data_IF_491204269160
#
_entry.id   IF_491204269160
#
_cell.length_a   1.000
_cell.length_b   1.000
_cell.length_c   1.000
_cell.angle_alpha   90.00
_cell.angle_beta   90.00
_cell.angle_gamma   90.00
#
_symmetry.space_group_name_H-M   'P 1'
#
loop_
_entity.id
_entity.type
_entity.pdbx_description
1 polymer ?
#
# COMPACT_ATOMS: atom_id res chain seq x y z
N UNK A 1 7.59 -48.59 -12.05
CA UNK A 1 7.48 -48.31 -10.50
C UNK A 1 7.98 -46.59 -10.23
N UNK A 2 6.93 -45.51 -10.06
CA UNK A 2 7.36 -44.35 -9.12
C UNK A 2 6.43 -43.78 -9.29
N UNK A 3 5.37 -43.87 -8.63
CA UNK A 3 3.68 -43.24 -8.27
C UNK A 3 4.20 -41.22 -8.10
N UNK A 4 4.15 -40.10 -8.35
CA UNK A 4 3.91 -39.17 -7.97
C UNK A 4 2.45 -39.23 -6.78
N UNK A 5 2.94 -38.34 -6.22
CA UNK A 5 1.48 -38.09 -4.81
C UNK A 5 0.40 -37.20 -5.84
N UNK A 6 -0.70 -37.30 -6.03
CA UNK A 6 -2.03 -36.84 -6.12
C UNK A 6 -2.20 -35.63 -4.84
N UNK A 7 -1.95 -34.64 -4.85
CA UNK A 7 -2.76 -33.76 -3.80
C UNK A 7 -4.20 -33.30 -4.61
N UNK A 8 -5.12 -34.69 -4.09
CA UNK A 8 -6.47 -34.17 -4.64
C UNK A 8 -6.98 -33.10 -3.98
N UNK A 9 -6.97 -31.90 -4.04
CA UNK A 9 -8.15 -30.68 -3.48
C UNK A 9 -9.41 -30.93 -4.33
N UNK A 10 -10.83 -31.58 -4.13
CA UNK A 10 -12.03 -31.40 -4.37
C UNK A 10 -12.49 -30.39 -3.66
N UNK A 11 -12.39 -28.96 -4.32
CA UNK A 11 -13.17 -27.99 -3.97
C UNK A 11 -14.29 -28.23 -5.05
N UNK A 12 -15.78 -28.31 -5.21
CA UNK A 12 -16.96 -28.11 -6.51
C UNK A 12 -16.77 -27.08 -6.58
N UNK A 13 -16.51 -26.46 -7.85
CA UNK A 13 -16.92 -25.99 -8.77
C UNK A 13 -18.91 -25.88 -9.10
N UNK A 14 -18.86 -24.86 -8.66
CA UNK A 14 -20.40 -23.97 -9.25
C UNK A 14 -20.20 -23.04 -9.99
N UNK A 15 -20.77 -23.53 -11.13
CA UNK A 15 -20.88 -22.39 -12.42
C UNK A 15 -21.30 -20.83 -11.55
N UNK A 16 -20.45 -20.24 -12.31
CA UNK A 16 -21.14 -18.79 -12.75
C UNK A 16 -20.08 -18.54 -14.10
N UNK A 17 -20.49 -18.16 -15.10
CA UNK A 17 -20.02 -17.68 -16.39
C UNK A 17 -19.62 -16.52 -16.04
N UNK A 18 -17.81 -16.26 -16.61
CA UNK A 18 -17.65 -14.62 -17.05
C UNK A 18 -17.19 -13.83 -15.61
N UNK A 19 -17.31 -13.96 -14.17
CA UNK A 19 -17.01 -13.32 -13.11
C UNK A 19 -16.21 -13.77 -12.08
N UNK A 20 -14.94 -13.51 -11.90
CA UNK A 20 -13.75 -14.27 -11.16
C UNK A 20 -13.33 -13.31 -10.45
N UNK A 21 -14.19 -12.45 -9.61
CA UNK A 21 -14.49 -11.59 -8.04
C UNK A 21 -13.41 -12.17 -7.24
N UNK A 22 -12.45 -12.25 -6.77
CA UNK A 22 -11.74 -12.71 -5.54
C UNK A 22 -12.35 -12.03 -4.43
N UNK A 23 -12.68 -12.44 -3.57
CA UNK A 23 -13.19 -11.97 -2.33
C UNK A 23 -12.74 -12.58 -1.44
N UNK A 24 -12.34 -11.11 -0.37
CA UNK A 24 -12.11 -11.01 1.28
C UNK A 24 -13.30 -11.29 2.62
N UNK A 25 -14.11 -11.92 2.96
CA UNK A 25 -14.87 -11.69 3.87
C UNK A 25 -13.86 -10.53 4.94
N UNK A 26 -13.90 -9.28 4.49
CA UNK A 26 -13.57 -8.21 5.46
C UNK A 26 -14.32 -8.48 6.86
N UNK A 27 -13.40 -9.06 8.01
CA UNK A 27 -13.50 -8.93 9.60
C UNK A 27 -15.09 -8.73 10.15
N UNK A 28 -15.13 -9.91 10.86
CA UNK A 28 -16.25 -9.92 11.95
C UNK A 28 -17.09 -8.73 12.62
N UNK A 29 -15.87 -7.85 12.85
CA UNK A 29 -16.25 -6.89 13.66
C UNK A 29 -16.06 -5.95 12.76
N UNK A 30 -16.16 -5.74 11.69
CA UNK A 30 -16.62 -4.38 10.49
C UNK A 30 -18.37 -4.15 10.55
N UNK A 31 -17.82 -2.89 11.44
CA UNK A 31 -19.91 -2.19 11.52
C UNK A 31 -19.58 -1.62 10.02
N UNK A 32 -20.10 -2.20 9.04
CA UNK A 32 -20.47 -1.78 7.82
C UNK A 32 -21.29 -0.75 8.12
N UNK A 33 -21.46 0.57 7.73
CA UNK A 33 -22.37 1.80 7.56
C UNK A 33 -23.12 1.04 6.63
N UNK A 34 -24.16 1.95 6.58
CA UNK A 34 -25.93 1.55 5.51
C UNK A 34 -25.11 2.10 4.31
N UNK A 35 -23.97 2.72 3.77
CA UNK A 35 -23.41 3.21 2.46
C UNK A 35 -22.42 1.96 2.40
N UNK A 36 -21.55 1.73 3.51
CA UNK A 36 -20.79 0.19 2.50
C UNK A 36 -21.42 -0.98 2.05
N UNK A 37 -22.75 -1.08 2.82
CA UNK A 37 -23.60 -2.33 2.81
C UNK A 37 -24.32 -1.92 1.20
N UNK A 38 -24.61 -0.10 0.78
CA UNK A 38 -25.50 0.10 -0.37
C UNK A 38 -24.14 -0.69 -1.39
N UNK A 39 -23.10 0.13 -0.92
CA UNK A 39 -21.98 -0.42 -1.92
C UNK A 39 -21.52 -1.99 -2.31
N UNK A 40 -21.73 -2.90 -1.61
CA UNK A 40 -21.79 -4.27 -1.65
C UNK A 40 -22.87 -4.87 -2.72
N UNK A 41 -23.69 -4.46 -2.61
CA UNK A 41 -25.11 -4.18 -3.67
C UNK A 41 -24.84 -3.59 -5.07
N UNK A 42 -24.33 -2.43 -4.62
CA UNK A 42 -24.75 -1.38 -6.27
C UNK A 42 -22.99 -1.75 -7.02
N UNK A 43 -22.16 -1.65 -5.98
CA UNK A 43 -20.35 -1.40 -7.07
C UNK A 43 -19.92 -3.39 -7.44
N UNK A 44 -20.42 -4.41 -6.57
CA UNK A 44 -20.06 -5.82 -6.70
C UNK A 44 -19.90 -6.11 -7.86
N UNK A 45 -18.83 -6.52 -8.46
CA UNK A 45 -18.81 -7.19 -9.45
C UNK A 45 -18.84 -6.24 -10.53
N UNK A 46 -18.81 -5.27 -10.41
CA UNK A 46 -18.71 -3.99 -11.61
C UNK A 46 -16.99 -3.33 -11.85
N UNK A 47 -16.64 -3.76 -13.05
CA UNK A 47 -15.85 -2.70 -13.19
C UNK A 47 -15.93 -1.05 -13.42
N UNK A 48 -15.03 -0.10 -12.91
CA UNK A 48 -15.30 0.97 -12.67
C UNK A 48 -13.96 1.56 -13.32
N UNK A 49 -14.55 1.76 -14.42
CA UNK A 49 -13.79 3.05 -15.16
C UNK A 49 -13.86 4.58 -15.25
N UNK A 50 -12.55 5.18 -15.67
CA UNK A 50 -12.86 6.93 -15.69
C UNK A 50 -13.93 6.94 -16.98
N UNK A 51 -14.85 8.32 -17.00
CA UNK A 51 -15.77 8.51 -17.93
C UNK A 51 -15.24 8.55 -19.08
N UNK A 52 -13.92 9.28 -19.28
CA UNK A 52 -13.24 9.13 -20.42
C UNK A 52 -12.93 7.96 -21.60
N UNK A 53 -13.22 6.47 -20.79
CA UNK A 53 -13.38 5.07 -21.60
C UNK A 53 -14.28 4.63 -21.99
N UNK A 54 -15.54 5.30 -21.39
CA UNK A 54 -17.28 4.50 -21.22
C UNK A 54 -17.38 4.79 -22.96
N UNK A 55 -16.83 5.87 -23.96
CA UNK A 55 -17.34 5.75 -25.35
C UNK A 55 -16.39 4.44 -25.78
N UNK A 56 -15.86 3.49 -25.46
CA UNK A 56 -14.96 2.80 -25.89
C UNK A 56 -15.66 1.26 -25.84
N UNK A 57 -16.64 1.82 -24.70
CA UNK A 57 -17.27 0.25 -23.93
C UNK A 57 -18.60 -0.35 -25.04
N UNK A 58 -18.61 -1.46 -25.25
CA UNK A 58 -19.88 -2.16 -26.08
C UNK A 58 -20.96 -1.44 -25.42
N UNK A 59 -22.17 -1.00 -25.65
CA UNK A 59 -22.99 -0.69 -25.70
C UNK A 59 -24.15 -1.89 -24.15
N UNK A 60 -23.75 -3.22 -24.80
CA UNK A 60 -24.17 -4.87 -24.22
C UNK A 60 -23.58 -4.90 -23.17
N UNK A 61 -22.10 -4.22 -23.16
CA UNK A 61 -21.58 -4.09 -21.96
C UNK A 61 -21.36 -2.96 -20.30
N UNK A 62 -22.48 -2.26 -21.11
CA UNK A 62 -22.64 -0.89 -20.21
C UNK A 62 -22.65 -1.23 -19.10
N UNK A 63 -24.10 -2.62 -18.84
CA UNK A 63 -24.40 -2.77 -17.48
C UNK A 63 -23.70 -3.94 -16.43
N UNK A 64 -22.35 -4.29 -16.90
CA UNK A 64 -21.37 -4.41 -16.49
C UNK A 64 -20.18 -3.15 -15.60
N UNK A 65 -20.20 -2.11 -16.59
CA UNK A 65 -19.34 -1.13 -16.11
C UNK A 65 -20.08 0.34 -15.21
N UNK A 66 -19.30 0.48 -14.64
CA UNK A 66 -19.72 1.99 -13.92
C UNK A 66 -19.23 2.87 -14.32
N UNK A 67 -19.20 3.86 -14.51
CA UNK A 67 -18.44 5.43 -14.73
C UNK A 67 -18.52 5.80 -13.09
N UNK A 68 -17.03 6.46 -12.98
CA UNK A 68 -17.44 6.92 -11.37
C UNK A 68 -16.46 8.49 -11.60
N UNK A 69 -17.47 9.02 -10.31
CA UNK A 69 -16.58 10.43 -9.82
C UNK A 69 -16.23 9.83 -8.87
N UNK A 70 -15.20 10.77 -8.15
CA UNK A 70 -14.79 10.36 -6.84
C UNK A 70 -13.60 11.25 -6.97
N UNK A 71 -12.83 11.35 -5.87
CA UNK A 71 -11.72 11.90 -5.42
C UNK A 71 -10.20 11.59 -6.11
N UNK A 72 -9.62 11.70 -6.71
CA UNK A 72 -8.13 11.21 -7.64
C UNK A 72 -7.53 11.00 -6.09
N UNK A 73 -6.58 9.55 -5.93
CA UNK A 73 -5.47 9.68 -5.64
C UNK A 73 -4.48 8.93 -6.98
N UNK A 74 -3.13 9.78 -6.61
CA UNK A 74 -2.07 10.18 -8.28
C UNK A 74 -1.45 9.03 -7.95
N UNK A 75 -1.85 8.02 -7.14
CA UNK A 75 -0.99 5.89 -7.55
C UNK A 75 -2.49 5.32 -8.50
N UNK A 76 -3.02 5.92 -9.64
CA UNK A 76 -4.04 5.17 -10.27
C UNK A 76 -5.18 4.77 -9.78
N UNK A 77 -5.35 5.49 -8.51
CA UNK A 77 -6.40 5.11 -7.55
C UNK A 77 -7.98 6.31 -7.81
N UNK A 78 -8.97 5.88 -7.35
CA UNK A 78 -10.17 6.82 -7.11
C UNK A 78 -10.58 6.25 -6.07
N UNK A 79 -10.85 7.41 -5.36
CA UNK A 79 -11.27 7.52 -3.95
C UNK A 79 -12.62 8.01 -3.96
N UNK A 80 -13.54 7.19 -3.16
CA UNK A 80 -15.03 7.13 -3.23
C UNK A 80 -15.34 7.26 -1.34
N UNK A 81 -15.35 8.75 -1.37
CA UNK A 81 -15.51 9.53 -0.08
C UNK A 81 -17.54 9.01 0.44
N UNK A 82 -18.35 8.65 -0.22
CA UNK A 82 -19.73 8.72 0.12
C UNK A 82 -19.53 7.07 0.94
N UNK A 83 -19.15 6.12 0.54
CA UNK A 83 -18.38 4.89 0.61
C UNK A 83 -17.59 4.21 1.63
N UNK A 84 -18.27 4.17 2.56
CA UNK A 84 -17.03 4.36 4.21
C UNK A 84 -17.53 3.04 5.07
N UNK A 85 -16.62 2.55 5.85
CA UNK A 85 -17.01 1.55 6.92
C UNK A 85 -15.87 1.96 8.48
N UNK A 86 -16.38 1.53 9.53
CA UNK A 86 -15.63 1.45 10.31
C UNK A 86 -14.88 0.24 10.62
N UNK A 87 -13.92 0.36 10.80
CA UNK A 87 -13.04 -1.02 11.47
C UNK A 87 -12.57 -0.44 12.72
N UNK A 88 -13.01 -1.54 13.84
CA UNK A 88 -12.69 -0.72 15.15
C UNK A 88 -13.09 0.84 15.43
N UNK A 89 -12.29 1.85 15.71
CA UNK A 89 -12.59 3.01 16.08
C UNK A 89 -12.10 3.87 14.88
N UNK A 90 -11.75 3.60 13.79
CA UNK A 90 -11.41 3.95 12.28
C UNK A 90 -12.14 4.19 11.86
N UNK A 91 -12.02 5.52 10.75
CA UNK A 91 -12.84 5.31 9.36
C UNK A 91 -12.51 4.92 8.05
N UNK A 92 -12.56 4.34 7.41
CA UNK A 92 -12.13 3.82 6.48
C UNK A 92 -13.02 4.28 5.06
N UNK A 93 -12.56 4.62 4.17
CA UNK A 93 -13.45 4.76 2.77
C UNK A 93 -12.98 3.92 1.78
N UNK A 94 -13.55 3.54 0.88
CA UNK A 94 -13.31 3.38 -0.98
C UNK A 94 -12.65 3.83 -1.41
N UNK A 95 -11.28 2.92 -1.67
CA UNK A 95 -10.33 3.49 -2.82
C UNK A 95 -10.55 2.19 -3.89
N UNK A 96 -10.37 2.68 -5.30
CA UNK A 96 -10.58 1.70 -6.44
C UNK A 96 -8.97 1.95 -6.80
N UNK A 97 -8.10 1.33 -6.77
CA UNK A 97 -6.64 0.47 -7.46
C UNK A 97 -6.45 0.27 -8.54
N UNK A 98 -6.25 0.73 -10.10
CA UNK A 98 -6.27 -0.18 -11.19
C UNK A 98 -7.35 1.18 -12.07
N UNK A 99 -7.67 1.89 -11.80
CA UNK A 99 -8.89 2.93 -12.64
C UNK A 99 -8.02 3.54 -13.88
N UNK A 100 -6.51 3.10 -14.14
CA UNK A 100 -5.91 3.99 -15.02
C UNK A 100 -5.10 5.13 -14.55
N UNK A 101 -3.68 5.42 -15.42
CA UNK A 101 -2.67 6.16 -15.15
C UNK A 101 -3.17 7.62 -15.82
N UNK A 102 -3.04 8.76 -15.55
CA UNK A 102 -2.94 9.78 -16.03
C UNK A 102 -1.90 10.46 -16.30
N UNK A 103 -0.92 10.24 -15.27
CA UNK A 103 0.89 10.42 -16.20
C UNK A 103 1.17 9.69 -16.98
N UNK A 104 1.74 9.94 -18.02
CA UNK A 104 2.63 8.78 -18.83
C UNK A 104 3.32 8.13 -17.64
N UNK A 105 3.67 6.68 -18.61
CA UNK A 105 5.37 5.94 -17.07
C UNK A 105 6.60 6.86 -17.57
N UNK A 106 6.91 7.97 -18.25
CA UNK A 106 7.92 8.02 -18.03
C UNK A 106 8.14 9.57 -18.30
N UNK A 107 6.99 10.57 -17.17
CA UNK A 107 7.04 11.79 -16.90
C UNK A 107 6.35 12.62 -18.08
N UNK A 108 6.01 13.84 -17.35
CA UNK A 108 5.26 14.88 -17.96
C UNK A 108 5.57 15.37 -19.40
N UNK A 109 6.63 14.95 -19.89
CA UNK A 109 6.89 15.17 -21.29
C UNK A 109 6.65 13.73 -22.28
N UNK A 110 5.54 13.38 -23.37
CA UNK A 110 5.77 12.61 -23.73
C UNK A 110 6.68 12.89 -24.99
N UNK A 111 8.03 11.48 -24.77
CA UNK A 111 8.71 12.02 -25.96
C UNK A 111 8.80 12.72 -26.90
N UNK A 112 9.54 13.41 -27.50
CA UNK A 112 8.89 14.42 -28.59
C UNK A 112 9.20 12.83 -29.93
N UNK A 113 8.60 13.45 -31.18
CA UNK A 113 8.44 12.31 -32.43
C UNK A 113 9.59 11.40 -32.48
N UNK A 114 10.01 10.48 -32.12
CA UNK A 114 11.39 9.62 -32.64
C UNK A 114 11.52 8.71 -31.79
N UNK A 115 11.50 8.56 -30.61
CA UNK A 115 12.31 7.86 -29.53
C UNK A 115 11.82 6.44 -28.88
N UNK A 116 10.47 6.40 -29.23
CA UNK A 116 10.03 4.45 -29.37
C UNK A 116 9.32 4.48 -30.46
N UNK A 117 9.52 3.65 -31.20
CA UNK A 117 9.07 2.44 -32.29
C UNK A 117 7.69 2.39 -32.06
N UNK A 118 7.04 3.49 -32.29
CA UNK A 118 5.49 3.42 -32.04
C UNK A 118 5.12 2.19 -33.39
N UNK A 119 4.42 0.71 -32.74
CA UNK A 119 3.82 -0.07 -33.42
C UNK A 119 3.19 0.48 -34.45
N UNK A 120 3.11 -0.38 -35.44
CA UNK A 120 2.58 0.24 -37.17
C UNK A 120 1.09 1.01 -36.90
N UNK A 121 0.31 -0.34 -35.82
CA UNK A 121 -0.97 0.53 -35.95
C UNK A 121 -1.10 1.62 -34.96
N UNK A 122 -0.36 2.32 -34.76
CA UNK A 122 -0.58 3.89 -34.01
C UNK A 122 -0.59 4.96 -35.42
N UNK A 123 -0.13 4.73 -35.97
CA UNK A 123 -0.40 5.98 -37.73
C UNK A 123 -1.30 5.82 -38.23
N UNK A 124 -2.70 4.59 -37.89
CA UNK A 124 -3.31 4.03 -38.31
C UNK A 124 -5.03 4.54 -37.22
N UNK A 125 -4.44 4.74 -36.30
CA UNK A 125 -5.37 4.59 -35.11
C UNK A 125 -5.93 5.84 -34.03
N UNK A 126 -7.47 6.44 -34.56
CA UNK A 126 -7.73 7.51 -34.11
C UNK A 126 -7.52 7.94 -32.59
N UNK A 127 -7.44 7.15 -31.92
CA UNK A 127 -6.77 7.52 -30.28
C UNK A 127 -5.45 7.78 -30.65
N UNK A 128 -4.21 7.54 -31.59
CA UNK A 128 -3.26 8.35 -31.78
C UNK A 128 -2.94 10.26 -31.46
N UNK A 129 -4.16 10.25 -32.51
CA UNK A 129 -4.62 11.75 -32.85
C UNK A 129 -5.36 12.25 -31.65
N UNK A 130 -5.65 11.66 -30.55
CA UNK A 130 -6.48 11.51 -29.30
C UNK A 130 -5.62 11.74 -28.09
N UNK A 131 -4.45 11.41 -28.46
CA UNK A 131 -2.89 11.46 -27.26
C UNK A 131 -2.35 12.86 -27.69
N UNK A 132 -2.38 13.16 -29.20
CA UNK A 132 -1.46 14.59 -29.40
C UNK A 132 -2.58 15.64 -28.90
N UNK A 133 -3.45 15.48 -28.98
CA UNK A 133 -4.70 16.91 -28.90
C UNK A 133 -5.38 17.04 -27.28
N UNK A 134 -5.04 15.66 -25.95
CA UNK A 134 -5.83 15.80 -24.77
C UNK A 134 -4.35 16.50 -23.80
N UNK A 135 -5.50 17.05 -23.17
CA UNK A 135 -4.63 17.85 -21.67
C UNK A 135 -4.55 16.61 -20.70
N UNK A 136 -3.99 16.44 -20.14
CA UNK A 136 -3.21 15.60 -19.47
C UNK A 136 -4.04 14.95 -18.04
N UNK A 137 -5.52 14.97 -18.50
CA UNK A 137 -6.81 14.74 -17.79
C UNK A 137 -7.26 13.71 -18.06
N UNK A 138 -6.79 12.82 -18.64
CA UNK A 138 -7.69 11.22 -19.09
C UNK A 138 -6.87 10.11 -18.70
N UNK A 139 -7.51 9.41 -17.79
CA UNK A 139 -6.57 7.89 -17.72
C UNK A 139 -6.43 7.08 -18.47
N UNK A 140 -5.65 6.36 -18.67
CA UNK A 140 -5.41 5.22 -19.42
C UNK A 140 -4.79 3.89 -18.94
N UNK A 141 -5.00 2.80 -19.31
CA UNK A 141 -4.08 1.72 -18.86
C UNK A 141 -3.41 1.22 -19.96
N UNK A 142 -1.82 0.57 -19.83
CA UNK A 142 -1.31 0.01 -20.77
C UNK A 142 -0.62 -1.10 -20.35
N UNK A 143 -0.73 -2.16 -21.81
CA UNK A 143 0.11 -3.11 -21.07
C UNK A 143 1.33 -2.81 -20.81
N UNK A 144 2.17 -1.82 -20.29
CA UNK A 144 3.64 -2.35 -20.04
C UNK A 144 4.03 -2.47 -18.64
N UNK A 145 4.89 -3.07 -18.17
CA UNK A 145 5.10 -3.65 -16.68
C UNK A 145 5.25 -2.18 -16.04
N UNK A 146 5.30 -1.93 -14.99
CA UNK A 146 5.28 -0.73 -13.85
C UNK A 146 6.64 -1.81 -13.62
N UNK A 147 7.84 -1.63 -13.17
CA UNK A 147 9.22 -2.57 -12.36
C UNK A 147 9.18 -3.80 -12.50
N UNK A 148 7.77 -4.56 -12.70
CA UNK A 148 8.21 -5.79 -12.94
C UNK A 148 6.65 -6.69 -12.21
N UNK A 149 5.58 -5.75 -11.79
CA UNK A 149 4.58 -5.84 -10.73
C UNK A 149 3.06 -6.15 -11.12
N UNK A 150 3.27 -5.59 -12.78
CA UNK A 150 1.74 -5.54 -13.34
C UNK A 150 1.61 -4.39 -14.44
N UNK A 151 0.25 -4.34 -15.25
CA UNK A 151 0.49 -3.93 -16.25
C UNK A 151 0.11 -2.46 -15.69
N UNK A 152 0.38 -0.94 -15.97
CA UNK A 152 0.85 0.10 -15.83
C UNK A 152 -1.12 0.79 -15.92
N UNK A 153 -1.37 1.34 -14.84
CA UNK A 153 -2.62 1.55 -14.83
C UNK A 153 -3.42 0.75 -14.13
N UNK A 154 -3.47 -0.71 -14.00
CA UNK A 154 -3.99 -1.33 -13.52
C UNK A 154 -3.30 -2.73 -12.84
N UNK A 155 -3.73 -3.69 -11.98
CA UNK A 155 -2.65 -4.62 -11.45
C UNK A 155 -3.00 -5.96 -12.17
N UNK A 156 -1.93 -6.93 -12.13
CA UNK A 156 -1.62 -8.11 -12.26
C UNK A 156 -2.49 -9.37 -11.05
N UNK A 157 -3.27 -10.42 -12.07
CA UNK A 157 -3.63 -11.23 -11.24
C UNK A 157 -2.90 -11.85 -9.90
N UNK A 158 -1.48 -12.18 -10.09
CA UNK A 158 -1.18 -12.30 -8.82
C UNK A 158 -1.11 -11.89 -7.94
N UNK A 159 -0.40 -10.69 -7.84
CA UNK A 159 -0.85 -9.55 -7.15
C UNK A 159 -1.94 -9.32 -6.65
N UNK A 160 -2.82 -9.04 -7.30
CA UNK A 160 -4.19 -9.45 -6.90
C UNK A 160 -4.83 -9.96 -5.81
N UNK A 161 -4.34 -11.26 -6.21
CA UNK A 161 -4.80 -12.36 -5.54
C UNK A 161 -3.78 -12.52 -4.01
N UNK A 162 -2.08 -12.18 -4.28
CA UNK A 162 -1.59 -11.69 -2.84
C UNK A 162 -2.11 -10.89 -2.10
N UNK A 163 -2.50 -9.24 -2.63
CA UNK A 163 -2.73 -8.64 -1.93
C UNK A 163 -4.55 -8.76 -0.96
N UNK A 164 -4.82 -10.13 -1.85
CA UNK A 164 -6.32 -10.39 -0.85
C UNK A 164 -5.87 -11.32 0.34
N UNK A 165 -5.01 -11.96 -0.03
CA UNK A 165 -4.01 -13.27 0.81
C UNK A 165 -3.38 -12.80 2.33
N UNK A 166 -2.70 -11.33 1.67
CA UNK A 166 -2.46 -10.71 2.62
C UNK A 166 -3.42 -10.32 3.69
N UNK A 167 -4.83 -9.49 2.93
CA UNK A 167 -5.68 -9.07 4.06
C UNK A 167 -6.30 -9.82 5.16
N UNK A 168 -6.09 -10.95 4.44
CA UNK A 168 -6.76 -12.10 5.40
C UNK A 168 -5.81 -12.49 6.34
N UNK A 169 -4.31 -12.02 6.61
CA UNK A 169 -3.46 -12.32 7.36
C UNK A 169 -3.93 -11.51 9.00
N UNK A 170 -4.32 -10.03 8.49
CA UNK A 170 -4.82 -8.97 9.18
C UNK A 170 -5.96 -8.82 9.62
N UNK A 171 -6.94 -9.99 9.50
CA UNK A 171 -8.57 -9.94 9.71
C UNK A 171 -9.02 -10.08 11.39
N UNK A 172 -8.03 -10.49 11.88
CA UNK A 172 -8.24 -11.25 13.28
C UNK A 172 -7.79 -9.79 14.18
N UNK A 173 -7.04 -9.02 13.71
CA UNK A 173 -6.59 -8.07 14.06
C UNK A 173 -6.40 -6.65 13.44
N UNK A 174 -7.95 -6.35 13.29
CA UNK A 174 -8.59 -5.20 13.31
C UNK A 174 -7.55 -4.56 11.95
N UNK A 175 -6.85 -5.18 10.60
CA UNK A 175 -6.11 -4.90 9.70
C UNK A 175 -4.88 -4.44 10.08
N UNK A 176 -4.06 -4.87 11.11
CA UNK A 176 -2.96 -4.94 11.46
C UNK A 176 -2.66 -6.05 11.68
N UNK A 177 -0.58 -6.61 11.61
CA UNK A 177 -0.22 -7.64 10.86
C UNK A 177 0.71 -6.93 12.28
N UNK A 178 0.86 -7.18 13.76
CA UNK A 178 1.60 -7.13 14.44
C UNK A 178 1.92 -5.76 14.68
N UNK A 179 0.54 -4.93 14.60
CA UNK A 179 1.10 -3.45 14.43
C UNK A 179 1.30 -3.01 13.31
N UNK A 180 1.90 -3.77 12.53
CA UNK A 180 1.75 -3.20 10.59
C UNK A 180 0.42 -3.00 10.14
N UNK A 181 -0.24 -2.14 10.35
CA UNK A 181 -1.14 -1.86 9.49
C UNK A 181 -1.19 -1.37 8.20
N UNK A 182 -2.41 -2.26 7.60
CA UNK A 182 -2.80 -2.40 6.21
C UNK A 182 -3.86 -1.34 5.64
N UNK A 183 -3.48 -1.23 4.42
CA UNK A 183 -5.30 -0.63 3.68
C UNK A 183 -5.74 -2.20 3.37
N UNK A 184 -6.95 -2.61 3.60
CA UNK A 184 -7.61 -4.17 3.34
C UNK A 184 -8.05 -3.49 1.79
N UNK A 185 -7.56 -4.87 1.43
CA UNK A 185 -8.50 -5.42 0.00
C UNK A 185 -9.56 -6.53 0.62
N UNK A 186 -10.29 -5.54 -0.29
CA UNK A 186 -12.40 -6.63 0.27
C UNK A 186 -12.32 -6.99 -1.06
N UNK A 187 -11.54 -6.98 -2.69
CA UNK A 187 -11.87 -7.86 -3.79
C UNK A 187 -10.80 -7.09 -4.78
N UNK A 188 -10.96 -8.07 -5.48
CA UNK A 188 -10.29 -8.02 -6.89
C UNK A 188 -11.17 -8.62 -7.95
N UNK A 189 -11.20 -7.49 -9.00
CA UNK A 189 -11.92 -7.84 -10.20
C UNK A 189 -11.37 -7.94 -11.51
N UNK A 190 -11.10 -8.60 -12.30
CA UNK A 190 -10.48 -9.05 -13.69
C UNK A 190 -11.31 -7.54 -14.38
N UNK A 191 -10.51 -6.88 -15.23
CA UNK A 191 -10.82 -6.27 -16.60
C UNK A 191 -11.26 -7.26 -17.25
N UNK A 192 -12.40 -6.74 -18.47
CA UNK A 192 -12.67 -7.24 -19.43
C UNK A 192 -11.66 -7.73 -20.26
N UNK A 193 -11.71 -8.82 -21.51
CA UNK A 193 -10.45 -8.77 -22.77
C UNK A 193 -10.68 -7.77 -23.41
N UNK A 194 -12.18 -6.54 -23.72
CA UNK A 194 -12.06 -6.18 -24.82
C UNK A 194 -11.30 -4.98 -24.22
N UNK A 195 -11.54 -4.49 -23.36
CA UNK A 195 -10.64 -3.27 -22.56
C UNK A 195 -9.13 -3.48 -22.53
N UNK A 196 -8.60 -4.25 -22.13
CA UNK A 196 -7.03 -5.24 -22.19
C UNK A 196 -6.71 -4.96 -23.65
N UNK A 197 -7.38 -5.94 -24.69
CA UNK A 197 -7.38 -5.52 -25.97
C UNK A 197 -7.12 -4.42 -26.90
N UNK A 198 -8.00 -3.52 -26.43
CA UNK A 198 -7.90 -2.07 -26.69
C UNK A 198 -6.82 -0.85 -26.63
N UNK A 199 -6.09 -1.62 -25.73
CA UNK A 199 -5.44 -0.75 -24.96
C UNK A 199 -3.67 -1.58 -24.50
N UNK A 200 -3.46 -2.88 -24.83
CA UNK A 200 -2.58 -3.35 -24.12
C UNK A 200 -0.94 -2.88 -25.04
N UNK A 201 -1.74 -2.60 -26.31
CA UNK A 201 -0.50 -2.38 -27.76
C UNK A 201 -0.05 -0.68 -27.47
N UNK A 202 -0.24 -0.02 -26.12
CA UNK A 202 -0.13 1.50 -26.41
C UNK A 202 1.51 1.43 -26.44
N UNK A 203 2.21 0.84 -25.59
CA UNK A 203 3.26 1.16 -25.73
C UNK A 203 4.50 -0.63 -26.40
N UNK A 204 5.32 -0.18 -26.24
CA UNK A 204 6.10 -1.70 -27.34
C UNK A 204 7.49 -2.48 -26.16
N UNK A 205 7.26 -1.61 -24.98
CA UNK A 205 8.38 -2.16 -24.06
C UNK A 205 7.73 -3.39 -22.71
N UNK A 206 8.83 -4.12 -22.50
CA UNK A 206 8.15 -5.08 -21.31
C UNK A 206 7.02 -5.22 -21.21
N UNK A 207 6.38 -6.25 -22.19
CA UNK A 207 5.05 -5.82 -22.09
C UNK A 207 3.98 -7.04 -21.34
N UNK A 208 3.35 -6.87 -20.32
CA UNK A 208 2.55 -7.71 -19.39
C UNK A 208 1.52 -8.64 -20.30
N UNK A 209 1.50 -9.53 -20.48
CA UNK A 209 0.77 -11.00 -20.95
C UNK A 209 -0.23 -11.31 -20.06
N UNK A 210 -0.11 -11.15 -18.97
CA UNK A 210 -1.52 -12.18 -18.11
C UNK A 210 -2.70 -10.77 -18.11
N UNK A 211 -3.87 -11.23 -17.53
CA UNK A 211 -4.84 -10.80 -16.83
C UNK A 211 -4.19 -9.26 -16.14
N UNK A 212 -5.53 -8.51 -16.34
CA UNK A 212 -5.27 -6.94 -15.79
C UNK A 212 -6.53 -7.12 -15.20
N UNK A 213 -6.47 -6.77 -13.45
CA UNK A 213 -7.82 -6.19 -12.64
C UNK A 213 -7.74 -4.70 -12.05
N UNK A 214 -8.70 -4.72 -11.23
CA UNK A 214 -8.78 -3.53 -10.54
C UNK A 214 -8.91 -4.22 -8.96
N UNK A 215 -8.37 -3.64 -7.81
CA UNK A 215 -8.40 -3.78 -6.82
C UNK A 215 -9.15 -3.03 -6.38
N UNK A 216 -10.00 -3.23 -4.91
CA UNK A 216 -11.61 -2.36 -4.35
C UNK A 216 -10.63 -2.70 -2.84
N UNK A 217 -10.49 -1.20 -2.20
CA UNK A 217 -9.49 -1.35 -0.78
C UNK A 217 -10.50 -0.62 -0.04
N UNK A 218 -9.99 -0.40 1.36
CA UNK A 218 -10.18 0.73 2.29
C UNK A 218 -8.83 1.56 2.58
N UNK A 219 -9.09 3.06 2.82
CA UNK A 219 -8.16 3.65 2.55
C UNK A 219 -8.64 4.42 4.10
N UNK A 220 -7.71 5.14 5.14
CA UNK A 220 -7.84 5.92 6.42
C UNK A 220 -8.35 7.28 6.26
N UNK A 221 -7.47 7.62 4.78
CA UNK A 221 -7.65 9.28 4.05
C UNK A 221 -7.19 8.95 2.77
N UNK A 222 -6.62 10.34 2.25
CA UNK A 222 -5.90 10.13 0.72
C UNK A 222 -4.70 10.88 1.07
N UNK A 223 -4.09 11.66 2.54
CA UNK A 223 -3.13 12.02 2.71
C UNK A 223 -1.33 10.77 3.21
N UNK A 224 -1.00 11.07 1.91
CA UNK A 224 0.56 10.23 2.23
C UNK A 224 1.47 10.95 2.71
N UNK A 225 2.78 10.29 2.67
CA UNK A 225 4.04 10.59 3.34
C UNK A 225 4.68 11.98 2.63
N UNK A 226 5.17 11.51 1.35
CA UNK A 226 5.75 12.60 0.44
C UNK A 226 5.19 13.10 -1.47
N UNK A 227 4.49 11.51 -1.56
CA UNK A 227 4.71 11.86 -3.46
C UNK A 227 3.43 11.19 -3.63
N UNK A 228 2.56 11.63 -4.77
CA UNK A 228 1.59 11.42 -5.24
C UNK A 228 -0.06 11.80 -4.66
N UNK A 229 0.17 12.58 -3.62
CA UNK A 229 -1.29 13.58 -3.29
C UNK A 229 -0.78 14.84 -3.57
N UNK A 230 -2.05 15.27 -3.76
CA UNK A 230 -1.99 17.15 -3.56
C UNK A 230 -1.59 18.08 -2.09
N UNK A 231 -1.29 16.81 -0.88
CA UNK A 231 -1.04 17.46 0.48
C UNK A 231 -0.94 16.03 1.27
N UNK A 232 0.55 16.71 1.62
CA UNK A 232 1.73 15.15 2.06
C UNK A 232 2.03 15.80 3.55
N UNK A 233 2.40 14.46 3.99
CA UNK A 233 2.58 14.82 5.82
C UNK A 233 4.20 15.09 5.59
N UNK A 234 4.59 15.26 4.98
CA UNK A 234 6.52 15.46 4.85
C UNK A 234 6.65 17.34 4.00
N UNK A 235 5.74 17.26 3.71
CA UNK A 235 5.85 18.82 2.67
C UNK A 235 4.87 19.45 3.44
N UNK A 236 3.88 19.46 3.78
CA UNK A 236 2.77 20.18 4.56
C UNK A 236 2.08 19.92 6.11
N UNK A 237 2.99 19.68 6.81
CA UNK A 237 2.27 19.30 8.17
C UNK A 237 1.53 19.94 8.82
N UNK A 238 1.38 21.07 8.84
CA UNK A 238 0.76 21.84 9.20
C UNK A 238 -1.07 21.49 8.55
N UNK A 239 -0.95 21.88 7.78
CA UNK A 239 -2.40 21.58 6.39
C UNK A 239 -2.72 19.92 6.50
N UNK A 240 -2.24 19.48 7.30
CA UNK A 240 -2.37 17.97 7.10
C UNK A 240 -3.16 17.59 8.90
N UNK A 241 -2.46 17.97 9.57
CA UNK A 241 -3.10 18.28 10.89
C UNK A 241 -4.32 19.06 10.76
N UNK A 242 -4.33 19.91 10.21
CA UNK A 242 -5.49 20.84 10.18
C UNK A 242 -6.66 20.40 9.51
N UNK A 243 -6.94 19.57 8.33
CA UNK A 243 -7.59 18.44 8.12
C UNK A 243 -7.92 17.92 8.55
N UNK A 244 -7.06 16.86 9.65
CA UNK A 244 -7.41 16.19 10.62
C UNK A 244 -8.17 16.58 12.01
N UNK A 245 -8.23 17.64 12.33
CA UNK A 245 -8.71 18.72 13.28
C UNK A 245 -8.01 18.65 14.43
N UNK A 246 -6.53 18.16 14.24
CA UNK A 246 -5.37 18.27 15.37
C UNK A 246 -5.19 19.31 15.34
N UNK A 247 -5.47 20.17 16.59
CA UNK A 247 -5.42 21.57 17.39
C UNK A 247 -4.76 21.63 18.43
N UNK A 248 -4.37 20.77 19.80
CA UNK A 248 -4.16 20.94 20.90
C UNK A 248 -2.42 20.21 21.01
N UNK A 249 -2.16 20.27 21.72
CA UNK A 249 -0.49 19.56 22.05
C UNK A 249 -0.98 18.14 22.25
N UNK A 250 -1.72 17.83 23.28
CA UNK A 250 -2.23 16.56 23.32
C UNK A 250 -2.48 15.78 22.59
N UNK A 251 -3.10 16.28 21.19
CA UNK A 251 -3.43 15.43 20.29
C UNK A 251 -2.42 15.34 18.95
N UNK A 252 -1.52 16.49 18.85
CA UNK A 252 -0.36 16.17 17.88
C UNK A 252 0.95 15.19 19.12
N UNK A 253 0.89 15.10 20.12
CA UNK A 253 1.51 14.09 20.98
C UNK A 253 1.26 12.65 20.40
N UNK A 254 -0.09 12.62 20.74
CA UNK A 254 -1.01 10.98 20.63
C UNK A 254 -0.50 10.90 18.79
N UNK A 255 -0.63 11.80 18.06
CA UNK A 255 -0.29 11.56 16.47
C UNK A 255 1.04 11.57 16.31
N UNK A 256 1.89 11.73 16.89
CA UNK A 256 3.16 11.51 17.01
C UNK A 256 3.54 10.36 17.64
N UNK A 257 3.32 9.50 18.09
CA UNK A 257 3.03 8.40 19.46
C UNK A 257 2.35 7.17 18.26
N UNK A 258 1.20 7.30 17.95
CA UNK A 258 0.65 6.80 16.83
C UNK A 258 1.78 6.84 15.49
N UNK A 259 2.10 7.27 14.75
CA UNK A 259 3.48 7.81 13.75
C UNK A 259 4.55 6.25 14.21
N UNK A 260 4.97 7.07 14.96
CA UNK A 260 6.06 6.43 15.42
C UNK A 260 6.11 4.87 15.35
N UNK A 261 4.43 4.32 16.32
CA UNK A 261 4.62 2.76 16.97
C UNK A 261 4.19 2.31 15.39
N UNK A 262 3.36 2.60 15.03
CA UNK A 262 3.05 1.90 13.89
C UNK A 262 4.23 2.23 12.49
N UNK A 263 4.98 3.64 11.99
CA UNK A 263 6.43 3.52 11.12
C UNK A 263 7.08 2.56 11.68
N UNK A 264 7.72 1.99 13.18
CA UNK A 264 8.63 1.35 14.07
C UNK A 264 7.85 0.26 13.31
N UNK A 265 6.52 -0.21 13.70
CA UNK A 265 6.21 -1.84 12.84
C UNK A 265 5.92 -1.90 11.50
N UNK A 266 6.23 -1.33 10.47
CA UNK A 266 6.20 -1.24 9.68
C UNK A 266 7.78 -1.66 8.85
N UNK A 267 9.00 -1.00 9.42
CA UNK A 267 10.07 -0.98 9.52
C UNK A 267 10.82 -2.48 10.32
N UNK A 268 10.33 -2.78 10.70
CA UNK A 268 10.50 -4.41 11.46
C UNK A 268 9.63 -5.51 11.33
N UNK A 269 8.32 -5.37 10.10
CA UNK A 269 7.72 -6.31 9.49
C UNK A 269 8.11 -7.71 9.35
N UNK A 270 9.15 -7.93 9.09
CA UNK A 270 10.23 -8.85 8.69
C UNK A 270 10.62 -9.60 10.28
N UNK A 271 10.94 -8.96 11.27
CA UNK A 271 10.89 -9.83 12.53
C UNK A 271 9.46 -9.67 13.52
N UNK A 272 8.67 -9.39 12.81
CA UNK A 272 7.50 -9.27 13.57
C UNK A 272 6.73 -10.41 12.58
N UNK A 273 6.98 -11.07 11.81
CA UNK A 273 6.24 -11.99 10.71
C UNK A 273 7.05 -13.17 10.46
N UNK A 274 8.47 -13.53 11.28
CA UNK A 274 9.26 -14.18 11.11
C UNK A 274 8.11 -15.34 11.82
N UNK A 275 8.35 -16.93 11.46
CA UNK A 275 8.24 -18.14 11.69
C UNK A 275 9.56 -19.29 11.37
N UNK A 276 9.19 -19.90 11.78
CA UNK A 276 9.78 -21.24 11.62
C UNK A 276 8.78 -22.33 11.08
N UNK A 277 9.39 -22.84 10.22
CA UNK A 277 8.27 -23.85 9.11
C UNK A 277 9.49 -25.12 9.35
N UNK A 278 8.76 -26.11 9.40
CA UNK A 278 10.01 -27.72 9.25
C UNK A 278 9.60 -27.81 7.72
N UNK A 279 10.46 -28.03 6.96
CA UNK A 279 9.91 -29.11 6.26
C UNK A 279 11.31 -30.62 5.91
N UNK A 280 11.11 -31.61 4.89
CA UNK A 280 11.77 -32.72 4.92
C UNK A 280 13.38 -32.73 5.23
N UNK A 281 14.16 -31.39 4.94
CA UNK A 281 14.97 -30.92 4.34
C UNK A 281 15.80 -30.38 6.01
N UNK A 282 14.66 -29.84 6.94
CA UNK A 282 15.50 -29.14 7.72
C UNK A 282 14.53 -28.13 8.67
N UNK A 283 14.78 -27.44 9.09
CA UNK A 283 14.08 -25.85 9.23
C UNK A 283 13.94 -24.84 9.02
N UNK A 284 13.28 -24.20 8.12
CA UNK A 284 13.78 -22.86 7.38
C UNK A 284 13.37 -21.61 8.64
N UNK A 285 13.55 -20.57 8.20
CA UNK A 285 12.53 -19.00 8.68
C UNK A 285 11.90 -18.81 7.39
N UNK A 286 10.67 -18.72 7.64
CA UNK A 286 9.73 -18.14 6.45
C UNK A 286 9.39 -16.48 7.46
N UNK A 287 9.40 -15.27 6.46
CA UNK A 287 9.31 -14.01 6.61
C UNK A 287 8.67 -12.66 5.74
N UNK A 288 7.99 -12.15 6.05
CA UNK A 288 6.92 -11.48 5.18
C UNK A 288 7.91 -10.00 4.69
N UNK A 289 8.20 -10.00 3.64
CA UNK A 289 9.15 -8.98 3.01
C UNK A 289 8.25 -8.03 2.54
N UNK A 290 8.95 -7.34 1.98
CA UNK A 290 8.95 -5.80 1.23
C UNK A 290 9.89 -5.47 0.28
N UNK A 291 10.45 -6.11 -0.22
CA UNK A 291 11.60 -5.40 -0.76
C UNK A 291 11.70 -4.63 -2.15
N UNK A 292 10.18 -4.40 -2.87
CA UNK A 292 10.50 -2.81 -3.45
C UNK A 292 9.56 -2.19 -3.29
N UNK A 293 8.55 -1.98 -1.91
CA UNK A 293 7.65 -0.63 -1.42
C UNK A 293 8.41 0.40 -0.62
N UNK A 294 8.06 1.44 -0.84
CA UNK A 294 8.69 2.57 -0.19
C UNK A 294 7.82 3.16 0.27
N UNK A 295 7.95 3.81 1.60
CA UNK A 295 6.64 4.05 2.60
C UNK A 295 6.70 4.99 2.79
N UNK A 296 7.42 6.09 1.50
CA UNK A 296 7.15 7.64 1.27
C UNK A 296 5.73 7.61 0.54
N UNK A 297 5.41 6.88 -0.62
CA UNK A 297 4.69 6.70 -1.64
C UNK A 297 3.25 5.50 -1.46
N UNK A 298 4.02 4.80 -0.73
CA UNK A 298 2.99 3.27 -0.87
C UNK A 298 2.28 3.60 0.84
N UNK A 299 2.33 4.63 1.54
CA UNK A 299 2.06 4.42 2.57
C UNK A 299 0.43 5.41 2.82
N UNK A 300 -0.17 5.35 3.53
CA UNK A 300 -1.46 6.41 3.84
C UNK A 300 -1.30 6.68 5.12
N UNK A 301 -1.63 8.35 5.57
CA UNK A 301 -1.68 8.46 7.12
C UNK A 301 -3.07 8.37 7.41
N UNK A 302 -3.26 7.86 8.50
CA UNK A 302 -4.76 7.88 9.42
C UNK A 302 -5.17 9.27 10.08
N UNK A 303 -6.22 9.63 10.11
CA UNK A 303 -6.30 10.81 10.98
C UNK A 303 -5.57 11.16 12.47
N UNK A 304 -5.68 9.81 12.82
CA UNK A 304 -4.96 9.78 14.12
C UNK A 304 -3.40 9.51 14.14
N UNK A 305 -2.59 9.50 13.02
CA UNK A 305 -1.12 9.58 12.96
C UNK A 305 -0.76 8.36 12.19
N UNK A 306 -1.53 6.88 12.55
CA UNK A 306 -1.19 5.84 12.03
C UNK A 306 -0.93 5.37 10.42
N UNK A 307 0.19 5.06 10.58
CA UNK A 307 0.66 4.80 9.00
C UNK A 307 0.27 3.13 8.38
N UNK A 308 -0.47 3.23 7.40
CA UNK A 308 -1.36 2.63 7.04
C UNK A 308 -0.56 1.93 5.65
N UNK A 309 -0.29 0.68 5.42
CA UNK A 309 0.36 0.35 3.45
C UNK A 309 -0.79 0.03 2.64
N UNK A 310 -0.40 0.78 1.82
CA UNK A 310 -1.49 0.87 0.47
C UNK A 310 -1.02 -0.24 -0.46
N UNK A 311 0.00 -0.27 -0.85
CA UNK A 311 0.35 -1.08 -1.82
C UNK A 311 1.04 -2.48 -1.10
N UNK A 312 0.15 -2.93 -0.92
CA UNK A 312 0.21 -4.54 -0.24
C UNK A 312 0.48 -5.83 -1.08
N UNK A 313 0.18 -5.31 -2.87
CA UNK A 313 0.66 -6.25 -3.37
C UNK A 313 2.31 -6.46 -3.87
N UNK A 314 2.97 -5.90 -3.16
CA UNK A 314 4.70 -6.44 -3.54
C UNK A 314 5.02 -6.99 -1.68
N UNK A 315 4.09 -7.49 -1.21
CA UNK A 315 4.69 -7.52 -0.20
C UNK A 315 4.57 -9.68 -0.18
N UNK A 316 5.72 -10.37 0.04
CA UNK A 316 5.93 -11.73 -0.45
C UNK A 316 6.30 -12.18 0.42
N UNK A 317 5.62 -13.37 0.56
CA UNK A 317 6.46 -14.68 1.98
C UNK A 317 8.05 -14.92 1.42
N UNK A 318 9.07 -15.05 1.92
CA UNK A 318 10.51 -15.21 1.49
C UNK A 318 10.65 -16.53 3.01
N UNK A 319 12.18 -17.62 1.81
CA UNK A 319 12.02 -18.51 2.93
C UNK A 319 13.68 -18.08 3.43
N UNK A 320 14.25 -18.70 4.17
CA UNK A 320 15.49 -18.62 4.42
C UNK A 320 16.60 -19.77 5.62
N UNK A 321 17.11 -19.82 5.31
CA UNK A 321 17.39 -21.06 5.89
C UNK A 321 18.87 -21.05 6.88
N UNK A 322 18.78 -19.58 7.43
CA UNK A 322 19.63 -19.64 8.30
C UNK A 322 18.88 -17.98 9.27
N UNK A 323 19.39 -18.08 10.51
CA UNK A 323 19.25 -16.99 11.57
C UNK A 323 19.72 -15.93 11.48
N UNK A 324 20.82 -16.28 10.58
CA UNK A 324 21.78 -14.55 10.77
C UNK A 324 21.49 -14.14 8.64
N UNK A 325 20.83 -15.12 7.98
CA UNK A 325 20.03 -14.25 7.10
C UNK A 325 18.62 -13.78 7.16
N UNK A 326 18.06 -13.93 8.12
CA UNK A 326 17.00 -13.62 8.72
C UNK A 326 17.12 -11.72 9.22
N UNK A 327 18.22 -12.26 10.00
CA UNK A 327 18.82 -10.96 10.91
C UNK A 327 19.26 -9.95 9.97
N UNK A 328 19.82 -10.22 9.15
CA UNK A 328 20.70 -9.75 7.49
C UNK A 328 19.51 -8.72 6.98
N UNK A 329 18.44 -9.92 7.14
CA UNK A 329 16.76 -8.91 6.42
C UNK A 329 16.06 -7.75 7.49
N UNK A 330 16.16 -8.18 8.59
CA UNK A 330 15.59 -7.23 9.76
C UNK A 330 16.04 -6.14 9.43
N UNK A 331 17.58 -6.31 9.16
CA UNK A 331 18.39 -4.73 9.12
C UNK A 331 18.35 -4.07 7.64
N UNK A 332 18.23 -4.96 6.85
CA UNK A 332 17.84 -4.30 5.52
C UNK A 332 16.67 -3.50 4.98
N UNK A 333 15.18 -4.40 5.93
CA UNK A 333 14.41 -3.86 5.71
C UNK A 333 14.08 -2.52 6.17
N UNK A 334 14.79 -2.38 7.80
CA UNK A 334 14.52 -0.93 8.28
C UNK A 334 16.01 -0.05 7.50
N UNK A 335 16.47 0.04 7.34
CA UNK A 335 17.30 0.62 6.89
C UNK A 335 17.25 1.72 5.72
N UNK A 336 16.86 0.61 4.56
CA UNK A 336 15.82 1.09 3.65
C UNK A 336 14.92 2.58 3.44
N UNK A 337 13.91 2.45 4.11
CA UNK A 337 13.08 2.89 5.14
C UNK A 337 12.87 4.25 5.89
N UNK A 338 14.08 3.73 6.76
CA UNK A 338 14.08 4.46 7.92
C UNK A 338 14.36 6.31 7.80
N UNK A 339 14.68 6.53 6.26
CA UNK A 339 15.26 7.62 6.18
C UNK A 339 13.76 8.40 6.10
N UNK A 340 13.47 8.13 5.21
CA UNK A 340 11.96 8.33 4.78
C UNK A 340 10.86 8.36 6.45
N UNK A 341 10.91 7.29 6.96
CA UNK A 341 10.25 7.19 7.88
C UNK A 341 10.49 8.46 9.26
N UNK A 342 11.72 8.95 9.20
CA UNK A 342 12.67 9.76 9.78
C UNK A 342 12.43 11.63 9.55
N UNK A 343 12.31 11.31 8.46
CA UNK A 343 12.15 12.83 7.54
C UNK A 343 10.75 13.32 7.98
N UNK A 344 9.78 12.35 8.18
CA UNK A 344 8.30 12.67 8.35
C UNK A 344 7.96 13.03 9.57
N UNK A 345 8.78 12.24 10.24
CA UNK A 345 8.77 12.56 12.01
C UNK A 345 9.40 13.86 12.56
N UNK A 346 10.73 14.41 11.81
CA UNK A 346 11.24 15.41 12.02
C UNK A 346 9.99 17.02 11.39
N UNK A 347 9.22 16.72 10.37
CA UNK A 347 8.54 17.59 10.34
C UNK A 347 7.43 17.54 11.10
N UNK A 348 6.67 16.47 11.86
CA UNK A 348 5.77 16.74 12.92
C UNK A 348 6.22 17.22 14.14
N UNK A 349 7.31 16.99 14.75
CA UNK A 349 7.62 17.08 15.60
C UNK A 349 8.70 18.84 15.60
N UNK A 350 8.69 19.15 14.37
CA UNK A 350 8.76 20.70 14.41
C UNK A 350 7.47 21.47 14.52
N UNK A 351 6.68 20.94 13.86
CA UNK A 351 5.03 21.40 13.79
C UNK A 351 4.72 21.43 15.23
N UNK A 352 4.88 20.35 16.14
CA UNK A 352 4.80 19.77 17.83
C UNK A 352 5.31 21.28 18.58
N UNK A 353 6.49 21.48 18.44
CA UNK A 353 7.48 22.47 19.11
C UNK A 353 6.85 23.86 18.65
N UNK A 354 6.08 24.15 17.01
CA UNK A 354 5.89 25.45 16.94
C UNK A 354 4.41 25.87 17.59
N UNK A 355 3.63 24.70 17.71
CA UNK A 355 2.41 24.93 18.53
C UNK A 355 3.15 25.02 20.44
N UNK A 356 3.93 24.65 21.10
CA UNK A 356 4.38 25.42 22.08
C UNK A 356 4.97 26.25 22.31
N UNK A 357 5.05 26.76 21.52
CA UNK A 357 6.12 27.89 21.50
C UNK A 357 7.22 28.06 22.20
N UNK A 358 8.00 26.52 21.94
CA UNK A 358 9.16 26.17 22.51
C UNK A 358 9.99 26.16 21.01
N UNK A 359 11.35 26.13 21.67
CA UNK A 359 12.51 26.28 21.16
C UNK A 359 13.47 25.50 21.38
N UNK A 360 14.06 24.66 20.72
CA UNK A 360 15.00 23.52 21.43
C UNK A 360 16.18 23.67 20.29
N UNK A 361 17.13 23.32 21.49
CA UNK A 361 18.39 23.25 20.60
C UNK A 361 18.59 21.77 19.99
N UNK A 362 19.44 21.31 19.16
CA UNK A 362 19.63 20.61 18.44
C UNK A 362 19.59 18.68 19.23
N UNK A 363 20.38 19.18 20.81
CA UNK A 363 20.82 18.30 21.42
C UNK A 363 19.20 17.81 22.46
N UNK A 364 18.61 18.89 22.69
CA UNK A 364 17.08 18.80 23.32
C UNK A 364 15.88 17.96 22.58
N UNK A 365 16.46 18.59 21.24
CA UNK A 365 15.39 18.08 20.14
C UNK A 365 15.83 16.59 20.21
N UNK A 366 17.09 15.85 20.08
CA UNK A 366 17.24 14.48 19.68
C UNK A 366 16.99 13.84 21.33
N UNK A 367 16.93 14.20 22.42
CA UNK A 367 16.67 13.80 23.62
C UNK A 367 15.23 13.72 24.13
N UNK A 368 14.73 14.36 23.53
CA UNK A 368 13.17 14.77 22.98
C UNK A 368 12.62 13.48 22.18
N UNK A 369 13.05 13.36 20.82
CA UNK A 369 12.27 12.67 20.03
C UNK A 369 12.58 11.38 20.55
N UNK A 370 14.12 10.93 20.93
CA UNK A 370 14.77 9.40 21.49
C UNK A 370 13.44 9.47 22.44
N UNK A 371 12.80 10.24 23.85
CA UNK A 371 11.66 9.69 24.60
C UNK A 371 10.42 9.35 24.47
N UNK A 372 10.59 10.21 22.91
CA UNK A 372 9.02 9.65 22.73
C UNK A 372 9.18 8.53 21.97
N UNK A 373 10.04 7.93 21.47
CA UNK A 373 9.95 6.32 20.80
C UNK A 373 10.10 5.27 21.75
N UNK A 374 11.12 5.88 23.05
CA UNK A 374 10.85 5.33 24.23
C UNK A 374 8.92 4.94 24.96
N UNK A 375 8.54 5.82 24.89
CA UNK A 375 6.78 6.22 24.91
C UNK A 375 6.45 5.34 24.24
N UNK A 376 6.08 5.68 22.98
CA UNK A 376 5.68 4.73 21.73
C UNK A 376 5.93 3.45 21.42
N UNK A 377 7.04 3.26 22.05
CA UNK A 377 7.58 1.51 21.93
C UNK A 377 7.14 0.62 22.85
N UNK A 378 6.74 1.12 24.38
CA UNK A 378 7.19 1.00 25.80
C UNK A 378 6.04 -0.49 25.79
N UNK A 379 4.69 -0.52 25.01
CA UNK A 379 4.12 -1.87 25.04
C UNK A 379 4.12 -2.88 23.61
N UNK A 380 5.43 -2.19 23.00
CA UNK A 380 5.97 -3.36 21.71
C UNK A 380 6.20 -4.47 22.58
N UNK A 381 5.98 -5.75 21.32
CA UNK A 381 6.55 -6.74 21.84
C UNK A 381 7.68 -7.80 20.75
N UNK A 382 8.02 -6.65 20.17
CA UNK A 382 9.07 -7.09 18.75
C UNK A 382 10.05 -6.01 18.85
N UNK A 383 10.19 -5.07 19.67
CA UNK A 383 11.02 -4.14 20.05
C UNK A 383 11.02 -3.58 20.99
N UNK A 384 12.16 -3.30 21.68
CA UNK A 384 12.47 -2.93 22.89
C UNK A 384 13.51 -1.31 22.81
N UNK A 385 13.46 -0.35 23.13
CA UNK A 385 14.24 0.89 23.31
C UNK A 385 15.64 0.37 24.56
N UNK A 386 16.92 1.01 24.11
CA UNK A 386 17.83 0.95 25.00
C UNK A 386 18.33 2.76 24.52
N UNK A 387 18.35 3.27 25.90
CA UNK A 387 18.62 4.29 26.04
C UNK A 387 19.88 4.35 26.95
N UNK A 388 21.15 5.30 25.93
CA UNK A 388 22.66 5.42 26.62
C UNK A 388 23.09 6.46 26.52
N UNK A 389 24.42 6.82 26.87
CA UNK A 389 24.80 8.49 26.62
C UNK A 389 25.02 8.44 25.97
N UNK A 390 25.15 7.87 24.29
CA UNK A 390 25.56 8.21 23.30
C UNK A 390 24.55 8.24 22.15
N UNK A 391 22.81 7.74 22.86
CA UNK A 391 22.32 7.80 21.72
C UNK A 391 20.57 6.88 22.12
N UNK A 392 19.83 6.72 21.29
CA UNK A 392 18.89 5.48 21.53
C UNK A 392 19.29 4.71 20.74
N UNK A 393 19.12 3.21 20.95
CA UNK A 393 19.41 2.09 20.35
C UNK A 393 18.10 1.21 20.41
N UNK A 394 17.61 0.66 19.29
CA UNK A 394 16.36 -0.12 19.20
C UNK A 394 16.72 -1.54 19.10
N UNK A 395 16.14 -2.69 19.82
CA UNK A 395 16.05 -3.90 20.19
C UNK A 395 15.02 -5.06 19.39
N UNK A 396 15.55 -5.84 17.77
CA UNK A 396 14.64 -5.70 17.35
C UNK A 396 14.62 -7.45 17.47
N UNK A 397 13.43 -7.76 17.82
CA UNK A 397 13.61 -9.43 17.99
C UNK A 397 12.45 -10.18 17.85
N UNK A 398 12.22 -11.33 16.97
CA UNK A 398 11.00 -12.21 16.85
C UNK A 398 10.91 -13.16 17.82
N UNK A 399 9.75 -13.19 18.94
CA UNK A 399 9.38 -13.59 20.31
C UNK A 399 9.17 -14.74 19.78
N UNK A 400 10.18 -15.72 20.75
CA UNK A 400 10.31 -17.44 20.31
C UNK A 400 11.14 -17.89 18.86
N UNK A 401 11.73 -17.19 18.40
CA UNK A 401 12.46 -17.60 16.87
C UNK A 401 13.92 -17.23 16.59
N UNK A 402 14.61 -16.24 17.64
CA UNK A 402 15.31 -16.07 17.43
C UNK A 402 16.13 -15.07 19.10
N UNK A 403 16.62 -15.52 19.48
CA UNK A 403 17.29 -15.63 21.19
C UNK A 403 18.29 -14.32 21.46
N UNK A 404 18.70 -13.87 20.49
CA UNK A 404 19.74 -12.37 19.85
C UNK A 404 19.28 -11.17 19.53
N UNK A 405 18.51 -10.31 20.41
CA UNK A 405 17.69 -9.16 19.20
C UNK A 405 19.02 -8.59 18.30
N UNK A 406 18.52 -7.80 17.56
CA UNK A 406 19.25 -7.53 16.27
C UNK A 406 19.39 -5.80 16.66
N UNK A 407 20.65 -5.57 17.46
CA UNK A 407 20.37 -4.23 17.83
C UNK A 407 20.84 -3.33 16.41
N UNK A 408 20.06 -1.92 16.69
CA UNK A 408 20.21 -0.87 15.77
C UNK A 408 20.06 0.71 16.69
N UNK A 409 20.95 1.15 15.84
CA UNK A 409 21.82 2.63 16.56
C UNK A 409 20.18 3.60 15.80
N UNK A 410 19.46 3.90 16.33
CA UNK A 410 18.45 4.39 16.11
C UNK A 410 18.79 6.02 15.78
N UNK A 411 18.88 6.93 17.42
CA UNK A 411 19.46 8.27 17.69
C UNK A 411 20.92 7.99 17.95
N UNK A 412 21.57 9.41 17.61
CA UNK A 412 22.82 9.40 18.11
C UNK A 412 22.69 11.02 18.60
N UNK A 413 23.08 11.38 20.19
CA UNK A 413 23.30 12.34 20.62
C UNK A 413 24.00 13.18 20.25
N UNK A 414 25.44 12.48 19.67
CA UNK A 414 26.79 13.41 19.19
C UNK A 414 26.37 14.53 18.01
#
# INVERSE_FOLDING_TARGET
>A
MNGQPTYKSEHKLAKAETEQAYFCECNKEMKESKSMRSYLRELRGLVCLPESTRSLVPSELLAKIQPIEGLKDDNRSLLLPQYYAYISDRKYYLDIKGVGARTPMYGFRMPEKGYFAWGSRFKENPIAQHWTTRTTTQATYTGELWFGNGPYGAHGTKESLDSVDITDLSKENENNINGFYICPVLYSIELPDFIVNERKDYFWYRKWTGKWSQQFRLVPSNIRLYFHSDCTLGISPRKVLSIFGIESKEEIDKFIENYISSGIAALTLAARTTKFVTDEKGGNYQVLDYDDVWLDKDSIIAPDGTIHFADIDDLEWRIYNTESEVRKKYRRQFERNFFEFMFGLDALISEAYLMQEREYSPFERRVDVATRFELALIEDKFVTTEKNAYGLDILVRSPNIINEPERIRLIDFE
#
